data_IF_357484609387
#
_entry.id   IF_357484609387
#
_cell.length_a   1.000
_cell.length_b   1.000
_cell.length_c   1.000
_cell.angle_alpha   90.00
_cell.angle_beta   90.00
_cell.angle_gamma   90.00
#
_symmetry.space_group_name_H-M   'P 1'
#
loop_
_entity.id
_entity.type
_entity.pdbx_description
1 polymer ?
#
# COMPACT_ATOMS: atom_id res chain seq x y z
N UNK A 1 -14.83 -2.86 -1.13
CA UNK A 1 -13.58 -3.96 -2.02
C UNK A 1 -12.77 -4.67 -0.74
N UNK A 2 -14.14 -6.26 -0.73
CA UNK A 2 -13.37 -7.10 0.89
C UNK A 2 -12.22 -7.93 0.24
N UNK A 3 -11.16 -7.42 0.28
CA UNK A 3 -10.27 -8.26 0.25
C UNK A 3 -9.80 -9.93 0.62
N UNK A 4 -10.58 -9.69 2.16
CA UNK A 4 -10.91 -11.30 2.82
C UNK A 4 -11.30 -12.32 2.06
N UNK A 5 -11.68 -12.30 1.01
CA UNK A 5 -11.95 -13.26 0.08
C UNK A 5 -10.60 -13.86 -1.15
N UNK A 6 -9.59 -13.21 -0.97
CA UNK A 6 -8.67 -13.36 -2.13
C UNK A 6 -7.55 -13.88 -1.09
N UNK A 7 -6.96 -13.42 -0.35
CA UNK A 7 -5.95 -13.78 0.01
C UNK A 7 -6.12 -13.99 1.57
N UNK A 8 -5.54 -15.84 2.17
CA UNK A 8 -4.96 -15.77 3.51
C UNK A 8 -3.57 -15.44 3.83
N UNK A 9 -3.29 -14.22 3.83
CA UNK A 9 -1.91 -13.87 3.93
C UNK A 9 -1.58 -14.17 5.34
N UNK A 10 -0.85 -15.25 6.07
CA UNK A 10 0.14 -15.23 6.78
C UNK A 10 1.52 -14.75 6.57
N UNK A 11 1.97 -14.67 5.57
CA UNK A 11 2.95 -13.77 5.80
C UNK A 11 3.09 -12.97 3.84
N UNK A 12 3.65 -11.85 4.35
CA UNK A 12 3.75 -11.40 2.63
C UNK A 12 5.56 -11.13 2.30
N UNK A 13 5.90 -11.48 1.59
CA UNK A 13 7.26 -12.19 0.69
C UNK A 13 7.69 -10.89 -0.07
N UNK A 14 8.55 -9.68 0.39
CA UNK A 14 8.64 -8.56 -0.91
C UNK A 14 9.45 -9.12 -1.94
N UNK A 15 9.26 -8.80 -3.41
CA UNK A 15 9.87 -7.89 -4.03
C UNK A 15 9.97 -8.06 -5.37
N UNK A 16 9.85 -6.70 -6.34
CA UNK A 16 10.57 -6.30 -7.23
C UNK A 16 10.32 -4.94 -7.40
N UNK A 17 11.04 -4.10 -8.32
CA UNK A 17 11.56 -2.26 -8.18
C UNK A 17 9.99 -1.82 -8.33
N UNK A 18 8.29 -2.23 -8.14
CA UNK A 18 7.43 -1.60 -8.32
C UNK A 18 6.60 -2.69 -7.46
N UNK A 19 6.98 -3.96 -7.70
CA UNK A 19 5.82 -5.21 -7.08
C UNK A 19 6.03 -5.43 -5.92
N UNK A 20 4.99 -6.04 -5.35
CA UNK A 20 4.84 -6.39 -4.55
C UNK A 20 4.41 -8.10 -3.96
N UNK A 21 4.95 -9.29 -3.73
CA UNK A 21 4.54 -10.25 -3.70
C UNK A 21 3.83 -10.59 -2.63
N UNK A 22 2.30 -11.30 -2.16
CA UNK A 22 1.59 -11.71 -0.85
C UNK A 22 1.98 -12.79 -1.27
N UNK A 23 2.65 -13.77 -1.01
CA UNK A 23 2.45 -15.11 -0.60
C UNK A 23 1.35 -16.13 0.48
N UNK A 24 1.37 -16.79 0.41
CA UNK A 24 0.74 -17.72 1.20
C UNK A 24 2.07 -18.56 1.93
N UNK A 25 2.03 -18.56 3.26
CA UNK A 25 2.96 -18.90 4.21
C UNK A 25 2.70 -18.97 5.51
N UNK A 26 2.77 -19.66 6.67
CA UNK A 26 2.13 -20.35 7.95
C UNK A 26 3.40 -20.07 8.80
N UNK A 27 5.20 -19.93 8.32
CA UNK A 27 5.93 -19.57 8.73
C UNK A 27 7.07 -19.05 8.11
N UNK A 28 7.82 -18.05 8.68
CA UNK A 28 9.18 -17.31 8.32
C UNK A 28 9.83 -18.26 7.39
N UNK A 29 10.51 -19.22 7.49
CA UNK A 29 11.17 -20.27 6.84
C UNK A 29 10.24 -20.33 4.90
N UNK A 30 8.53 -20.78 5.80
CA UNK A 30 7.75 -20.81 4.00
C UNK A 30 7.72 -19.68 3.55
N UNK A 31 8.31 -18.19 3.87
CA UNK A 31 8.25 -17.03 3.58
C UNK A 31 9.59 -16.49 2.46
N UNK A 32 10.77 -17.32 3.23
CA UNK A 32 11.86 -17.59 2.84
C UNK A 32 12.06 -18.07 1.51
N UNK A 33 11.40 -19.43 1.70
CA UNK A 33 11.40 -20.47 0.14
C UNK A 33 10.54 -19.81 -0.85
N UNK A 34 9.47 -19.33 -0.82
CA UNK A 34 8.66 -18.41 -1.40
C UNK A 34 9.42 -17.33 -2.37
N UNK A 35 10.56 -16.34 -1.35
CA UNK A 35 11.34 -15.77 -1.83
C UNK A 35 12.03 -15.80 -3.00
N UNK A 36 12.93 -17.00 -2.17
CA UNK A 36 13.93 -18.07 -3.50
C UNK A 36 13.64 -18.14 -4.27
N UNK A 37 12.50 -19.06 -4.63
CA UNK A 37 11.71 -19.29 -5.53
C UNK A 37 11.29 -18.48 -7.23
N UNK A 38 11.08 -17.38 -6.03
CA UNK A 38 10.53 -16.25 -7.14
C UNK A 38 11.50 -15.55 -7.76
N UNK A 39 13.04 -15.16 -6.70
CA UNK A 39 14.36 -14.39 -7.25
C UNK A 39 14.98 -15.72 -8.26
N UNK A 40 14.55 -16.85 -8.11
CA UNK A 40 15.13 -18.30 -8.96
C UNK A 40 14.24 -17.26 -10.38
N UNK A 41 12.98 -17.89 -9.83
CA UNK A 41 12.19 -17.48 -11.85
C UNK A 41 12.65 -16.67 -12.36
N UNK A 42 12.77 -15.10 -11.69
CA UNK A 42 13.34 -13.65 -12.18
C UNK A 42 14.73 -14.11 -13.03
N UNK A 43 15.41 -14.66 -12.54
CA UNK A 43 17.02 -14.91 -12.66
C UNK A 43 17.01 -15.84 -13.82
N UNK A 44 16.12 -16.87 -13.38
CA UNK A 44 15.94 -17.80 -14.93
C UNK A 44 15.40 -16.82 -16.25
N UNK A 45 14.80 -15.79 -16.52
CA UNK A 45 14.03 -15.03 -17.38
C UNK A 45 14.90 -14.06 -17.22
N UNK A 46 16.38 -14.34 -17.12
CA UNK A 46 16.60 -12.88 -17.58
C UNK A 46 16.66 -11.33 -16.70
N UNK A 47 15.52 -11.40 -15.74
CA UNK A 47 15.43 -10.50 -14.77
C UNK A 47 16.77 -10.29 -13.77
N UNK A 48 16.83 -9.63 -13.87
CA UNK A 48 18.20 -8.74 -12.50
C UNK A 48 17.49 -8.25 -11.09
N UNK A 49 17.19 -9.28 -10.37
CA UNK A 49 16.71 -8.53 -8.69
C UNK A 49 18.19 -7.64 -8.23
N UNK A 50 17.23 -6.72 -8.04
CA UNK A 50 18.29 -5.23 -7.49
C UNK A 50 18.05 -5.30 -6.07
N UNK A 51 19.27 -5.61 -5.29
CA UNK A 51 19.55 -6.02 -4.08
C UNK A 51 19.37 -5.07 -2.67
N UNK A 52 19.59 -4.07 -2.70
CA UNK A 52 19.21 -2.43 -2.64
C UNK A 52 18.24 -2.12 -2.68
N UNK A 53 17.06 -2.35 -3.49
CA UNK A 53 15.59 -1.62 -3.74
C UNK A 53 15.28 -3.06 -3.34
N UNK A 54 15.06 -4.22 -3.17
CA UNK A 54 14.28 -4.93 -2.72
C UNK A 54 14.77 -4.93 -0.92
N UNK A 55 13.31 -5.72 -0.71
CA UNK A 55 13.45 -5.96 0.66
C UNK A 55 13.33 -7.86 0.80
N UNK A 56 14.10 -8.40 1.22
CA UNK A 56 14.02 -9.80 1.34
C UNK A 56 13.40 -10.37 2.62
N UNK A 57 12.93 -9.97 3.79
CA UNK A 57 12.92 -10.10 4.63
C UNK A 57 11.49 -10.41 4.90
N UNK A 58 10.85 -11.35 4.73
CA UNK A 58 9.37 -12.02 4.87
C UNK A 58 8.65 -10.79 6.37
N UNK A 59 7.80 -10.24 6.09
CA UNK A 59 6.99 -9.08 7.02
C UNK A 59 5.43 -9.64 7.15
N UNK A 60 4.68 -9.70 8.06
CA UNK A 60 3.84 -9.49 8.28
C UNK A 60 2.77 -8.13 8.17
N UNK A 61 3.68 -6.99 7.92
CA UNK A 61 3.52 -5.78 8.02
C UNK A 61 4.43 -4.64 7.03
N UNK A 62 3.68 -4.08 5.65
CA UNK A 62 4.97 -4.15 5.13
C UNK A 62 4.39 -2.31 4.74
N UNK A 63 5.29 -1.56 3.86
CA UNK A 63 4.81 -0.33 3.76
C UNK A 63 5.42 -0.28 2.35
N UNK A 64 4.60 -0.44 0.93
CA UNK A 64 4.63 -0.16 -0.36
C UNK A 64 3.97 1.45 -0.26
N UNK A 65 3.91 2.09 -1.34
CA UNK A 65 3.39 3.59 -1.99
C UNK A 65 3.19 4.52 -0.57
N UNK A 66 3.13 4.38 0.32
CA UNK A 66 3.15 4.99 1.23
C UNK A 66 1.42 4.52 1.97
N UNK A 67 1.20 3.08 1.65
CA UNK A 67 0.30 2.42 3.07
C UNK A 67 1.18 1.30 3.22
N UNK A 68 0.77 1.02 4.48
CA UNK A 68 0.46 0.01 5.13
C UNK A 68 -0.51 -1.20 5.38
N UNK A 69 0.37 -2.32 4.53
CA UNK A 69 -0.48 -3.29 4.61
C UNK A 69 -0.06 -4.45 5.42
N UNK A 70 -1.02 -4.64 6.46
CA UNK A 70 -1.04 -5.66 7.26
C UNK A 70 -1.91 -6.77 7.10
N UNK A 71 -1.01 -8.44 7.12
CA UNK A 71 -1.49 -9.57 6.96
C UNK A 71 -2.61 -10.00 7.65
N UNK A 72 -2.13 -9.60 9.22
CA UNK A 72 -2.87 -10.47 10.21
C UNK A 72 -4.29 -9.64 10.09
N UNK A 73 -4.23 -8.09 10.44
CA UNK A 73 -5.96 -7.76 10.61
C UNK A 73 -6.37 -7.32 9.19
N UNK A 74 -5.74 -8.31 8.30
CA UNK A 74 -6.36 -7.63 6.95
C UNK A 74 -6.51 -6.30 6.25
N UNK A 75 -5.79 -5.52 6.54
CA UNK A 75 -6.06 -4.06 6.73
C UNK A 75 -4.92 -3.35 6.05
N UNK A 76 -5.74 -2.55 5.00
CA UNK A 76 -4.56 -1.17 4.12
C UNK A 76 -4.66 0.25 4.62
N UNK A 77 -4.13 0.64 5.42
CA UNK A 77 -4.00 1.81 6.18
C UNK A 77 -3.39 2.80 5.13
N UNK A 78 -3.28 3.97 5.11
CA UNK A 78 -2.01 5.06 4.71
C UNK A 78 -1.06 5.07 6.47
N UNK A 79 -0.08 5.86 5.48
CA UNK A 79 1.04 5.88 6.62
C UNK A 79 0.77 7.25 7.21
N UNK A 80 1.53 7.72 8.19
CA UNK A 80 0.88 8.45 9.14
C UNK A 80 1.30 9.99 8.54
N UNK A 81 2.37 9.75 7.66
CA UNK A 81 3.19 11.14 6.73
C UNK A 81 2.28 11.24 5.65
N UNK A 82 2.29 9.89 4.51
CA UNK A 82 0.56 10.35 3.46
C UNK A 82 -0.43 10.76 4.09
N UNK A 83 -0.77 10.45 5.26
CA UNK A 83 -2.56 10.96 6.15
C UNK A 83 -1.94 12.43 5.93
N UNK A 84 -0.83 12.67 6.80
CA UNK A 84 -1.11 14.46 7.35
C UNK A 84 -0.73 15.19 6.12
N UNK A 85 -0.12 14.71 4.95
CA UNK A 85 -0.05 15.19 3.29
C UNK A 85 -1.36 15.74 2.85
N UNK A 86 -1.62 14.46 2.55
CA UNK A 86 -3.07 14.50 2.30
C UNK A 86 -4.24 15.50 3.15
N UNK A 87 -4.10 15.23 4.13
CA UNK A 87 -5.02 16.25 5.26
C UNK A 87 -4.48 17.52 5.21
N UNK A 88 -3.45 17.94 4.78
CA UNK A 88 -2.80 19.52 4.26
C UNK A 88 -3.12 20.01 2.79
N UNK A 89 -2.92 19.21 2.24
CA UNK A 89 -3.69 19.27 0.64
C UNK A 89 -5.34 19.69 0.87
N UNK A 90 -5.84 18.99 1.52
CA UNK A 90 -7.57 18.96 1.85
C UNK A 90 -7.46 20.61 2.79
N UNK A 91 -6.88 20.62 3.22
CA UNK A 91 -6.63 22.24 4.22
C UNK A 91 -6.49 23.35 3.71
N UNK A 92 -5.91 23.01 2.22
CA UNK A 92 -5.04 24.22 1.23
C UNK A 92 -6.05 24.44 0.21
N UNK A 93 -6.33 23.08 0.02
CA UNK A 93 -8.03 23.00 -1.21
C UNK A 93 -8.80 23.75 -0.65
N UNK A 94 -9.57 23.18 0.55
CA UNK A 94 -10.93 24.22 1.14
C UNK A 94 -10.27 25.82 1.68
N UNK A 95 -9.05 26.23 1.74
CA UNK A 95 -8.44 27.63 2.02
C UNK A 95 -8.78 28.03 0.46
N UNK A 96 -8.78 27.49 -0.56
CA UNK A 96 -8.33 28.41 -1.82
C UNK A 96 -9.91 28.15 -2.35
N UNK A 97 -10.74 27.77 -1.59
CA UNK A 97 -12.37 28.18 -2.31
C UNK A 97 -12.84 28.97 -1.44
N UNK A 98 -13.06 30.63 -1.56
CA UNK A 98 -13.70 30.92 -0.87
C UNK A 98 -15.26 30.61 -0.98
N UNK A 99 -15.90 30.89 0.51
CA UNK A 99 -17.05 30.19 0.55
C UNK A 99 -18.17 30.56 -0.74
N UNK A 100 -18.69 29.79 -1.39
CA UNK A 100 -19.37 30.42 -2.01
C UNK A 100 -20.80 30.94 -1.30
N UNK A 101 -20.46 32.21 -1.34
CA UNK A 101 -21.41 33.15 -0.80
C UNK A 101 -22.73 32.22 -0.40
N UNK A 102 -23.37 32.04 0.58
CA UNK A 102 -24.84 31.72 1.43
C UNK A 102 -25.88 33.25 0.79
N UNK A 103 -25.35 34.26 0.48
CA UNK A 103 -25.72 35.75 0.49
C UNK A 103 -26.43 35.53 -1.09
N UNK A 104 -26.45 34.02 -2.09
CA UNK A 104 -26.85 34.03 -3.62
C UNK A 104 -28.25 33.22 -3.64
N UNK A 105 -28.65 32.30 -2.31
CA UNK A 105 -29.22 31.73 -2.26
C UNK A 105 -30.67 32.84 -1.90
N UNK A 106 -30.92 33.94 -1.06
CA UNK A 106 -31.89 34.29 -0.54
C UNK A 106 -32.48 35.61 -2.39
N UNK A 107 -31.96 35.66 -3.09
CA UNK A 107 -32.49 36.67 -4.35
C UNK A 107 -33.48 36.30 -5.29
N UNK A 108 -33.62 34.50 -4.93
CA UNK A 108 -34.67 34.00 -6.16
C UNK A 108 -36.23 33.82 -5.85
N UNK A 109 -36.15 33.98 -4.59
CA UNK A 109 -37.75 34.26 -3.67
C UNK A 109 -38.42 35.82 -3.41
N UNK A 110 -37.89 36.80 -4.78
CA UNK A 110 -38.82 37.79 -4.85
C UNK A 110 -39.33 37.92 -5.91
#
# INVERSE_FOLDING_TARGET
YKIKSILKPEYASICVDDGTQIGEGKTPEEGCSNLIDTVTLFTQLGLLVHPKKCNFIPSQEIVIWGFIINSVKMTVKLTPEKALALKSDCDLFLKKCPERDKTSALARNK
#
